data_IF_263347399591
#
_entry.id   IF_263347399591
#
_cell.length_a   1.000
_cell.length_b   1.000
_cell.length_c   1.000
_cell.angle_alpha   90.00
_cell.angle_beta   90.00
_cell.angle_gamma   90.00
#
_symmetry.space_group_name_H-M   'P 1'
#
loop_
_entity.id
_entity.type
_entity.pdbx_description
1 polymer ?
2 branched ?
3 non-polymer ?
4 non-polymer ?
5 water ?
#
# COMPACT_ATOMS: atom_id res chain seq x y z
N UNK A 15 -15.09 17.32 5.14
CA UNK A 15 -15.97 18.05 4.16
C UNK A 15 -16.47 17.14 3.04
N UNK A 16 -17.72 17.25 2.56
CA UNK A 16 -18.13 16.33 1.49
C UNK A 16 -17.33 16.53 0.19
N UNK A 17 -16.86 15.42 -0.40
CA UNK A 17 -16.09 15.56 -1.59
C UNK A 17 -16.92 15.99 -2.79
N UNK A 18 -16.21 16.47 -3.80
CA UNK A 18 -16.89 16.99 -5.01
C UNK A 18 -16.90 15.98 -6.13
N UNK A 19 -16.45 14.72 -5.87
CA UNK A 19 -16.57 13.75 -6.94
C UNK A 19 -17.99 13.24 -7.05
N UNK A 20 -18.22 12.38 -8.06
CA UNK A 20 -19.57 11.77 -8.27
C UNK A 20 -20.14 11.12 -7.01
N UNK A 21 -19.29 10.26 -6.43
CA UNK A 21 -19.51 9.72 -5.10
C UNK A 21 -18.29 9.98 -4.24
N UNK A 22 -18.44 9.75 -2.94
CA UNK A 22 -17.35 9.93 -1.97
C UNK A 22 -17.17 8.67 -1.17
N UNK A 23 -15.94 8.13 -1.17
CA UNK A 23 -15.75 6.90 -0.37
C UNK A 23 -16.12 7.07 1.09
N UNK A 24 -15.85 8.22 1.69
CA UNK A 24 -16.17 8.46 3.13
C UNK A 24 -17.66 8.38 3.45
N UNK A 25 -18.55 8.52 2.46
CA UNK A 25 -19.98 8.73 2.73
C UNK A 25 -20.61 7.59 3.48
N UNK A 26 -21.18 7.91 4.65
CA UNK A 26 -21.82 6.89 5.46
C UNK A 26 -23.30 6.77 5.08
N UNK A 27 -23.87 5.61 5.44
CA UNK A 27 -25.28 5.29 5.19
C UNK A 27 -25.58 4.99 3.74
N UNK A 28 -24.56 4.66 2.96
CA UNK A 28 -24.78 4.10 1.65
C UNK A 28 -24.83 2.59 1.85
N UNK A 29 -23.89 2.09 2.60
CA UNK A 29 -23.81 0.65 2.82
C UNK A 29 -23.41 0.44 4.25
N UNK A 30 -24.24 -0.26 5.05
CA UNK A 30 -23.83 -0.57 6.42
C UNK A 30 -22.69 -1.57 6.55
N UNK A 31 -22.51 -2.42 5.53
CA UNK A 31 -21.37 -3.30 5.48
C UNK A 31 -20.05 -2.47 5.39
N UNK A 32 -20.08 -1.42 4.59
CA UNK A 32 -18.90 -0.53 4.50
C UNK A 32 -18.70 0.24 5.82
N UNK A 33 -19.81 0.76 6.36
CA UNK A 33 -19.69 1.64 7.57
C UNK A 33 -19.14 0.86 8.77
N UNK A 34 -19.44 -0.44 8.82
CA UNK A 34 -19.02 -1.36 9.90
C UNK A 34 -17.49 -1.51 9.85
N UNK A 35 -16.93 -1.47 8.64
CA UNK A 35 -15.50 -1.75 8.44
C UNK A 35 -14.63 -0.49 8.36
N UNK A 36 -15.13 0.55 7.69
CA UNK A 36 -14.34 1.77 7.53
C UNK A 36 -14.27 2.52 8.84
N UNK A 37 -13.07 2.92 9.21
CA UNK A 37 -12.98 3.75 10.46
C UNK A 37 -12.22 5.06 10.13
N UNK A 38 -12.95 6.18 9.98
CA UNK A 38 -12.35 7.40 9.51
C UNK A 38 -11.21 7.91 10.39
N UNK A 39 -11.12 7.49 11.66
CA UNK A 39 -10.09 7.94 12.55
C UNK A 39 -8.75 7.26 12.36
N UNK A 40 -8.71 6.25 11.47
CA UNK A 40 -7.45 5.53 11.27
C UNK A 40 -6.43 6.42 10.54
N UNK A 41 -5.17 6.30 10.94
CA UNK A 41 -4.08 7.08 10.33
C UNK A 41 -3.20 6.05 9.61
N UNK A 42 -3.13 6.16 8.27
CA UNK A 42 -2.45 5.09 7.51
C UNK A 42 -0.95 5.21 7.39
N UNK A 43 -0.39 6.36 7.78
CA UNK A 43 1.07 6.61 7.73
C UNK A 43 1.65 6.93 9.09
N UNK A 44 2.82 6.39 9.34
CA UNK A 44 3.53 6.54 10.61
C UNK A 44 4.09 7.96 10.68
N UNK A 45 3.94 8.55 11.87
CA UNK A 45 4.56 9.86 12.14
C UNK A 45 5.11 9.78 13.59
N UNK A 46 5.93 10.75 13.93
CA UNK A 46 6.46 10.76 15.29
C UNK A 46 5.31 10.89 16.33
N UNK A 47 4.27 11.62 15.95
CA UNK A 47 3.13 11.85 16.84
C UNK A 47 2.37 10.54 17.10
N UNK A 48 2.22 9.69 16.07
CA UNK A 48 1.31 8.56 16.13
C UNK A 48 1.93 7.18 16.32
N UNK A 49 3.24 7.21 16.54
CA UNK A 49 3.99 5.99 16.53
C UNK A 49 3.92 5.06 17.73
N UNK A 50 3.34 5.49 18.86
CA UNK A 50 3.12 4.57 19.97
C UNK A 50 2.10 3.45 19.66
N UNK A 51 2.54 2.20 19.65
CA UNK A 51 1.58 1.14 19.46
C UNK A 51 1.04 0.62 20.78
N UNK A 52 -0.22 0.24 20.76
CA UNK A 52 -0.81 -0.49 21.88
C UNK A 52 -0.12 -1.82 22.02
N UNK A 53 0.02 -2.33 23.25
CA UNK A 53 0.64 -3.62 23.42
C UNK A 53 0.10 -4.76 22.56
N UNK A 54 -1.21 -4.90 22.47
CA UNK A 54 -1.81 -5.95 21.71
C UNK A 54 -1.46 -5.81 20.21
N UNK A 55 -1.47 -4.56 19.74
CA UNK A 55 -1.09 -4.30 18.33
C UNK A 55 0.38 -4.63 18.06
N UNK A 56 1.24 -4.21 18.97
CA UNK A 56 2.67 -4.52 18.83
C UNK A 56 2.94 -6.03 18.90
N UNK A 57 2.29 -6.73 19.83
CA UNK A 57 2.51 -8.17 19.92
C UNK A 57 2.02 -8.89 18.65
N UNK A 58 0.85 -8.46 18.16
CA UNK A 58 0.35 -8.99 16.89
C UNK A 58 1.34 -8.77 15.74
N UNK A 59 1.83 -7.55 15.66
CA UNK A 59 2.76 -7.23 14.53
C UNK A 59 4.07 -8.02 14.65
N UNK A 60 4.61 -8.23 15.86
CA UNK A 60 5.86 -9.00 15.97
C UNK A 60 5.63 -10.44 15.53
N UNK A 61 4.40 -10.94 15.74
CA UNK A 61 4.10 -12.32 15.40
C UNK A 61 4.01 -12.54 13.89
N UNK A 62 3.93 -11.48 13.12
CA UNK A 62 3.81 -11.74 11.70
C UNK A 62 5.00 -12.51 11.13
N UNK A 63 6.19 -12.03 11.44
CA UNK A 63 7.42 -12.62 10.90
C UNK A 63 8.37 -13.12 11.99
N UNK A 64 8.04 -12.90 13.26
CA UNK A 64 8.72 -13.62 14.37
C UNK A 64 10.23 -13.46 14.37
N UNK A 65 10.67 -12.22 14.19
CA UNK A 65 12.11 -11.97 14.30
C UNK A 65 12.58 -12.27 15.71
N UNK A 66 13.78 -12.85 15.79
CA UNK A 66 14.40 -13.04 17.07
C UNK A 66 15.06 -11.78 17.64
N UNK A 67 14.73 -11.50 18.88
CA UNK A 67 15.19 -10.32 19.60
C UNK A 67 15.28 -9.01 18.76
N UNK A 68 14.09 -8.56 18.35
CA UNK A 68 14.05 -7.27 17.68
C UNK A 68 14.49 -6.11 18.57
N UNK A 69 15.02 -5.10 17.95
CA UNK A 69 15.47 -3.90 18.71
C UNK A 69 14.18 -3.18 19.13
N UNK A 70 14.33 -2.35 20.16
CA UNK A 70 13.18 -1.69 20.74
C UNK A 70 12.55 -0.78 19.66
N UNK A 71 11.25 -0.84 19.58
CA UNK A 71 10.56 -0.23 18.45
C UNK A 71 10.65 1.29 18.55
N UNK A 72 10.49 1.83 19.75
CA UNK A 72 10.50 3.29 19.84
C UNK A 72 11.87 3.81 19.53
N UNK A 73 12.93 3.07 19.92
CA UNK A 73 14.30 3.48 19.56
C UNK A 73 14.46 3.46 18.01
N UNK A 74 13.90 2.42 17.43
CA UNK A 74 14.02 2.25 15.94
C UNK A 74 13.31 3.39 15.23
N UNK A 75 12.09 3.67 15.68
CA UNK A 75 11.33 4.80 15.07
C UNK A 75 11.95 6.14 15.28
N UNK A 76 12.54 6.34 16.46
CA UNK A 76 13.29 7.60 16.66
C UNK A 76 14.36 7.74 15.59
N UNK A 77 15.13 6.69 15.43
CA UNK A 77 16.27 6.75 14.51
C UNK A 77 15.73 6.87 13.07
N UNK A 78 14.61 6.23 12.80
CA UNK A 78 14.00 6.31 11.48
C UNK A 78 13.64 7.75 11.13
N UNK A 79 13.03 8.46 12.08
CA UNK A 79 12.65 9.85 11.84
C UNK A 79 13.77 10.89 12.02
N UNK A 80 14.99 10.43 12.24
CA UNK A 80 16.17 11.25 12.00
C UNK A 80 16.57 11.23 10.55
N UNK A 81 16.00 10.28 9.83
CA UNK A 81 16.42 10.04 8.45
C UNK A 81 15.32 10.48 7.49
N UNK A 82 14.14 9.89 7.66
CA UNK A 82 13.01 10.26 6.80
C UNK A 82 12.00 11.19 7.52
N UNK A 83 11.05 11.78 6.78
CA UNK A 83 10.21 12.81 7.41
C UNK A 83 9.28 12.24 8.48
N UNK A 84 9.30 12.89 9.65
CA UNK A 84 8.56 12.37 10.79
C UNK A 84 7.29 13.14 11.09
N UNK A 85 6.88 14.00 10.17
CA UNK A 85 5.63 14.76 10.42
C UNK A 85 4.77 14.93 9.20
N UNK A 86 4.72 13.87 8.39
CA UNK A 86 3.83 13.87 7.26
C UNK A 86 2.39 13.98 7.70
N UNK A 87 1.56 14.59 6.87
CA UNK A 87 0.12 14.53 7.14
C UNK A 87 -0.34 13.10 6.90
N UNK A 88 -1.01 12.47 7.87
CA UNK A 88 -1.34 11.07 7.64
C UNK A 88 -2.23 10.76 6.45
N UNK A 89 -2.97 11.75 5.94
CA UNK A 89 -3.81 11.54 4.75
C UNK A 89 -3.24 12.29 3.55
N UNK A 90 -1.94 12.58 3.64
CA UNK A 90 -1.20 13.10 2.50
C UNK A 90 -1.87 14.36 1.97
N UNK A 91 -2.28 15.21 2.91
CA UNK A 91 -2.91 16.56 2.58
C UNK A 91 -4.21 16.44 1.79
N UNK A 92 -4.98 15.36 2.00
CA UNK A 92 -6.31 15.23 1.39
C UNK A 92 -7.17 16.44 1.81
N UNK A 93 -6.88 17.04 2.94
CA UNK A 93 -7.61 18.21 3.42
C UNK A 93 -7.51 19.40 2.49
N UNK A 94 -6.54 19.41 1.59
CA UNK A 94 -6.34 20.57 0.74
C UNK A 94 -7.02 20.42 -0.63
N UNK A 95 -7.68 19.28 -0.87
CA UNK A 95 -8.35 19.02 -2.15
C UNK A 95 -9.79 18.59 -1.89
N UNK A 96 -10.62 18.79 -2.89
CA UNK A 96 -12.02 18.44 -2.76
C UNK A 96 -12.42 17.12 -3.39
N UNK A 97 -11.62 16.64 -4.34
CA UNK A 97 -11.90 15.35 -4.93
C UNK A 97 -10.54 14.77 -5.38
N UNK A 98 -10.09 13.79 -4.62
CA UNK A 98 -8.86 13.13 -5.05
C UNK A 98 -9.16 11.78 -5.68
N UNK A 99 -8.75 11.61 -6.93
CA UNK A 99 -9.06 10.43 -7.70
C UNK A 99 -7.76 9.62 -7.76
N UNK A 100 -7.86 8.32 -7.40
CA UNK A 100 -6.68 7.44 -7.42
C UNK A 100 -6.82 6.20 -8.24
N UNK A 101 -5.71 5.78 -8.87
CA UNK A 101 -5.63 4.49 -9.47
C UNK A 101 -4.73 3.63 -8.64
N UNK A 102 -5.18 2.44 -8.27
CA UNK A 102 -4.32 1.48 -7.59
C UNK A 102 -4.08 0.35 -8.57
N UNK A 103 -2.79 0.17 -8.93
CA UNK A 103 -2.41 -0.77 -10.02
C UNK A 103 -1.70 -1.92 -9.40
N UNK A 104 -2.40 -3.04 -9.47
CA UNK A 104 -1.88 -4.37 -9.08
C UNK A 104 -1.05 -4.94 -10.19
N UNK A 105 -0.59 -6.19 -9.96
CA UNK A 105 0.43 -6.74 -10.81
C UNK A 105 -0.06 -7.80 -11.83
N UNK A 106 -1.37 -7.99 -11.88
CA UNK A 106 -1.91 -9.09 -12.71
C UNK A 106 -1.62 -8.95 -14.20
N UNK A 107 -1.35 -10.13 -14.77
CA UNK A 107 -1.24 -10.19 -16.23
C UNK A 107 -2.54 -9.87 -16.98
N UNK A 108 -3.66 -9.68 -16.29
CA UNK A 108 -4.85 -9.14 -16.95
C UNK A 108 -4.61 -7.77 -17.51
N UNK A 109 -3.50 -7.12 -17.11
CA UNK A 109 -3.19 -5.80 -17.72
C UNK A 109 -2.55 -5.94 -19.13
N UNK A 110 -2.06 -7.11 -19.49
CA UNK A 110 -1.43 -7.30 -20.81
C UNK A 110 -2.45 -7.08 -21.92
N UNK A 111 -2.10 -6.14 -22.81
CA UNK A 111 -2.94 -5.73 -23.94
C UNK A 111 -4.29 -5.17 -23.50
N UNK A 112 -4.31 -4.62 -22.28
CA UNK A 112 -5.53 -3.98 -21.78
C UNK A 112 -5.64 -2.54 -22.30
N UNK A 113 -4.51 -1.97 -22.69
CA UNK A 113 -4.48 -0.54 -23.09
C UNK A 113 -5.05 0.46 -22.09
N UNK A 114 -4.91 0.12 -20.82
CA UNK A 114 -5.40 0.97 -19.73
C UNK A 114 -4.44 2.11 -19.35
N UNK A 115 -3.29 2.25 -19.97
CA UNK A 115 -2.31 3.25 -19.57
C UNK A 115 -2.82 4.66 -19.45
N UNK A 116 -3.44 5.16 -20.53
CA UNK A 116 -3.91 6.55 -20.44
C UNK A 116 -4.96 6.70 -19.32
N UNK A 117 -5.90 5.77 -19.18
CA UNK A 117 -6.85 6.00 -18.12
C UNK A 117 -6.27 5.88 -16.70
N UNK A 118 -5.28 4.99 -16.57
CA UNK A 118 -4.59 4.96 -15.30
C UNK A 118 -3.88 6.27 -15.01
N UNK A 119 -3.10 6.79 -15.99
CA UNK A 119 -2.35 8.01 -15.76
C UNK A 119 -3.24 9.27 -15.53
N UNK A 120 -4.54 9.16 -15.88
CA UNK A 120 -5.40 10.34 -15.81
C UNK A 120 -5.72 10.65 -14.33
N UNK A 121 -5.43 9.78 -13.41
CA UNK A 121 -5.75 10.03 -11.98
C UNK A 121 -4.77 10.94 -11.24
N UNK A 122 -5.24 11.56 -10.17
CA UNK A 122 -4.38 12.42 -9.34
C UNK A 122 -3.19 11.66 -8.73
N UNK A 123 -3.52 10.54 -8.12
CA UNK A 123 -2.47 9.64 -7.61
C UNK A 123 -2.54 8.36 -8.43
N UNK A 124 -1.35 7.76 -8.66
CA UNK A 124 -1.26 6.39 -9.19
C UNK A 124 -0.38 5.62 -8.24
N UNK A 125 -0.95 4.56 -7.69
CA UNK A 125 -0.24 3.77 -6.66
C UNK A 125 0.10 2.39 -7.18
N UNK A 126 1.37 2.05 -7.20
CA UNK A 126 1.90 0.79 -7.69
C UNK A 126 2.57 0.03 -6.55
N UNK A 127 3.01 -1.16 -6.89
CA UNK A 127 3.60 -2.02 -5.81
C UNK A 127 4.66 -2.97 -6.29
N UNK A 128 5.49 -3.35 -5.32
CA UNK A 128 6.46 -4.44 -5.50
C UNK A 128 7.39 -4.17 -6.67
N UNK A 129 7.77 -5.15 -7.48
CA UNK A 129 8.81 -4.86 -8.47
C UNK A 129 8.18 -4.52 -9.84
N UNK A 130 6.90 -4.19 -9.86
CA UNK A 130 6.18 -3.94 -11.13
C UNK A 130 6.85 -2.78 -11.92
N UNK A 131 7.27 -3.02 -13.15
CA UNK A 131 7.84 -1.93 -13.99
C UNK A 131 6.79 -1.23 -14.83
N UNK A 132 7.07 0.05 -15.17
CA UNK A 132 6.30 0.70 -16.20
C UNK A 132 7.04 0.71 -17.55
N UNK A 133 8.38 0.69 -17.48
CA UNK A 133 9.16 0.87 -18.70
C UNK A 133 8.90 -0.22 -19.72
N UNK A 134 8.43 0.22 -20.90
CA UNK A 134 8.12 -0.75 -21.95
C UNK A 134 6.74 -1.36 -21.79
N UNK A 135 5.98 -0.94 -20.78
CA UNK A 135 4.57 -1.40 -20.60
C UNK A 135 3.59 -0.24 -20.49
N UNK A 136 4.02 0.95 -20.90
CA UNK A 136 3.24 2.13 -20.65
C UNK A 136 1.83 2.13 -21.27
N UNK A 137 1.67 1.61 -22.50
CA UNK A 137 0.38 1.62 -23.11
C UNK A 137 -0.63 0.87 -22.27
N UNK A 138 -0.18 -0.18 -21.58
CA UNK A 138 -1.07 -0.97 -20.71
C UNK A 138 -1.17 -0.47 -19.30
N UNK A 139 -0.03 -0.05 -18.72
CA UNK A 139 -0.08 0.22 -17.28
C UNK A 139 0.12 1.66 -16.94
N UNK A 140 0.44 2.49 -17.89
CA UNK A 140 0.74 3.91 -17.65
C UNK A 140 2.21 4.15 -17.40
N UNK A 141 2.57 5.42 -17.38
CA UNK A 141 3.92 5.88 -17.06
C UNK A 141 3.96 6.67 -15.75
N UNK A 142 2.79 7.03 -15.19
CA UNK A 142 2.80 7.88 -13.99
C UNK A 142 2.83 7.02 -12.71
N UNK A 143 3.67 7.44 -11.78
CA UNK A 143 3.56 6.84 -10.44
C UNK A 143 3.73 7.97 -9.45
N UNK A 144 2.75 8.13 -8.55
CA UNK A 144 2.96 9.09 -7.43
C UNK A 144 3.44 8.39 -6.15
N UNK A 145 3.02 7.14 -5.96
CA UNK A 145 3.34 6.39 -4.70
C UNK A 145 3.54 4.95 -5.07
N UNK A 146 4.55 4.33 -4.45
CA UNK A 146 4.80 2.90 -4.78
C UNK A 146 5.11 2.15 -3.49
N UNK A 147 4.30 1.13 -3.23
CA UNK A 147 4.45 0.34 -1.99
C UNK A 147 5.53 -0.71 -2.14
N UNK A 148 6.40 -0.80 -1.16
CA UNK A 148 7.49 -1.81 -1.21
C UNK A 148 7.68 -2.37 0.19
N UNK A 149 8.36 -3.50 0.22
CA UNK A 149 9.03 -3.93 1.45
C UNK A 149 10.46 -4.32 1.05
N UNK A 150 11.38 -4.61 1.99
CA UNK A 150 12.80 -4.82 1.53
C UNK A 150 12.95 -5.95 0.53
N UNK A 151 12.13 -7.00 0.68
CA UNK A 151 12.23 -8.17 -0.19
C UNK A 151 11.50 -7.96 -1.52
N UNK A 152 10.82 -6.84 -1.68
CA UNK A 152 10.14 -6.63 -2.94
C UNK A 152 10.29 -5.13 -3.19
N UNK A 153 11.53 -4.70 -3.46
CA UNK A 153 11.87 -3.34 -3.87
C UNK A 153 12.47 -3.40 -5.26
N UNK A 154 12.21 -2.35 -6.05
CA UNK A 154 13.02 -2.06 -7.23
C UNK A 154 13.31 -0.54 -7.21
N UNK A 155 14.39 -0.12 -7.89
CA UNK A 155 14.66 1.32 -7.93
C UNK A 155 13.50 2.08 -8.52
N UNK A 156 13.20 3.22 -7.88
CA UNK A 156 12.06 4.09 -8.26
C UNK A 156 12.52 5.34 -8.92
N UNK A 157 11.73 5.82 -9.88
CA UNK A 157 11.97 7.18 -10.43
C UNK A 157 12.02 8.24 -9.31
N UNK A 158 12.73 9.34 -9.57
CA UNK A 158 12.98 10.22 -8.41
C UNK A 158 11.79 11.01 -7.82
N UNK A 159 10.76 11.19 -8.64
CA UNK A 159 9.49 11.86 -8.28
C UNK A 159 8.60 11.04 -7.33
N UNK A 160 8.88 9.74 -7.31
CA UNK A 160 7.92 8.76 -6.75
C UNK A 160 8.10 8.66 -5.21
N UNK A 161 6.97 8.77 -4.49
CA UNK A 161 7.05 8.53 -3.03
C UNK A 161 7.11 7.04 -2.78
N UNK A 162 8.04 6.58 -1.99
CA UNK A 162 8.15 5.16 -1.64
C UNK A 162 7.40 4.89 -0.40
N UNK A 163 6.41 4.01 -0.40
CA UNK A 163 5.70 3.73 0.85
C UNK A 163 6.26 2.36 1.28
N UNK A 164 7.05 2.41 2.39
CA UNK A 164 7.61 1.18 2.96
C UNK A 164 6.49 0.54 3.77
N UNK A 165 6.20 -0.74 3.51
CA UNK A 165 5.17 -1.46 4.29
C UNK A 165 5.97 -2.38 5.25
N UNK A 166 6.00 -2.02 6.56
CA UNK A 166 6.87 -2.81 7.46
C UNK A 166 6.14 -3.98 8.09
N UNK A 167 6.74 -5.16 7.92
CA UNK A 167 6.21 -6.40 8.51
C UNK A 167 6.99 -6.91 9.71
N UNK A 168 8.09 -6.19 9.98
CA UNK A 168 8.95 -6.55 11.12
C UNK A 168 9.89 -5.37 11.40
N UNK A 169 10.44 -5.34 12.63
CA UNK A 169 11.34 -4.26 13.05
C UNK A 169 12.51 -4.02 12.04
N UNK A 170 13.07 -5.11 11.51
CA UNK A 170 14.15 -5.00 10.51
C UNK A 170 13.73 -4.19 9.30
N UNK A 171 12.45 -4.19 8.93
CA UNK A 171 12.07 -3.48 7.72
C UNK A 171 12.26 -1.96 7.90
N UNK A 172 11.99 -1.46 9.12
CA UNK A 172 12.23 -0.05 9.42
C UNK A 172 13.74 0.22 9.49
N UNK A 173 14.47 -0.71 10.11
CA UNK A 173 15.96 -0.63 10.17
C UNK A 173 16.54 -0.60 8.75
N UNK A 174 15.90 -1.36 7.86
CA UNK A 174 16.38 -1.40 6.47
C UNK A 174 16.26 -0.06 5.76
N UNK A 175 15.18 0.69 5.98
CA UNK A 175 15.03 2.04 5.40
C UNK A 175 16.23 2.91 5.87
N UNK A 176 16.49 2.85 7.18
CA UNK A 176 17.62 3.59 7.73
C UNK A 176 18.92 3.16 7.02
N UNK A 177 19.23 1.85 7.08
CA UNK A 177 20.46 1.38 6.46
C UNK A 177 20.60 1.60 4.97
N UNK A 178 19.53 1.40 4.21
CA UNK A 178 19.69 1.40 2.77
C UNK A 178 19.81 2.82 2.20
N UNK A 179 19.51 3.81 3.03
CA UNK A 179 19.69 5.22 2.62
C UNK A 179 20.96 5.80 3.23
N UNK A 180 21.66 5.00 4.01
CA UNK A 180 22.84 5.49 4.79
C UNK A 180 23.98 4.47 4.68
N UNK A 181 24.17 3.67 5.71
CA UNK A 181 25.37 2.87 5.81
C UNK A 181 25.36 1.62 4.91
N UNK A 182 24.18 1.15 4.54
CA UNK A 182 24.16 -0.06 3.68
C UNK A 182 24.67 -1.32 4.38
N UNK A 183 24.24 -1.51 5.63
CA UNK A 183 24.72 -2.64 6.46
C UNK A 183 23.77 -3.83 6.42
N UNK A 184 22.50 -3.61 6.09
CA UNK A 184 21.52 -4.72 6.05
C UNK A 184 21.40 -5.23 4.62
N UNK A 185 21.86 -6.46 4.39
CA UNK A 185 21.81 -7.07 3.03
C UNK A 185 21.02 -8.38 2.97
N UNK A 186 20.43 -8.73 4.10
CA UNK A 186 19.73 -9.99 4.20
C UNK A 186 18.69 -9.96 5.31
N UNK A 187 17.49 -10.46 5.00
CA UNK A 187 16.42 -10.64 5.96
C UNK A 187 16.13 -12.13 6.02
N UNK A 188 15.00 -12.56 5.50
CA UNK A 188 14.80 -14.00 5.22
C UNK A 188 15.26 -14.42 3.83
N UNK A 189 15.52 -13.41 2.99
CA UNK A 189 16.13 -13.48 1.68
C UNK A 189 17.12 -12.29 1.52
N UNK A 190 17.91 -12.30 0.43
CA UNK A 190 18.81 -11.19 0.21
C UNK A 190 17.92 -9.98 -0.03
N UNK A 191 18.37 -8.83 0.45
CA UNK A 191 17.67 -7.55 0.11
C UNK A 191 18.71 -6.50 -0.29
N UNK A 192 18.33 -5.45 -1.01
CA UNK A 192 19.33 -4.51 -1.53
C UNK A 192 20.00 -3.83 -0.32
N UNK A 193 21.32 -3.69 -0.41
CA UNK A 193 21.98 -3.03 0.70
C UNK A 193 21.84 -1.52 0.62
N UNK A 194 21.69 -1.00 -0.57
CA UNK A 194 21.43 0.44 -0.82
C UNK A 194 20.24 0.58 -1.74
N UNK A 195 19.56 1.71 -1.58
CA UNK A 195 18.58 2.13 -2.58
C UNK A 195 18.90 3.58 -2.94
N UNK A 196 18.39 4.01 -4.11
CA UNK A 196 18.65 5.41 -4.55
C UNK A 196 17.58 6.44 -4.14
N UNK A 197 16.46 5.95 -3.60
CA UNK A 197 15.36 6.78 -3.26
C UNK A 197 15.76 7.87 -2.28
N UNK A 198 15.32 9.11 -2.55
CA UNK A 198 15.73 10.23 -1.66
C UNK A 198 14.97 10.08 -0.31
N UNK A 199 15.69 10.30 0.78
CA UNK A 199 15.08 10.19 2.12
C UNK A 199 13.77 11.01 2.23
N UNK A 200 13.71 12.19 1.62
CA UNK A 200 12.49 13.01 1.74
C UNK A 200 11.27 12.43 1.00
N UNK A 201 11.51 11.43 0.15
CA UNK A 201 10.38 10.81 -0.57
C UNK A 201 9.89 9.53 0.09
N UNK A 202 10.35 9.23 1.30
CA UNK A 202 9.92 7.94 1.92
C UNK A 202 8.79 8.19 2.93
N UNK A 203 7.81 7.29 2.83
CA UNK A 203 6.65 7.27 3.73
C UNK A 203 6.61 5.88 4.34
N UNK A 204 5.97 5.81 5.53
CA UNK A 204 5.99 4.51 6.23
C UNK A 204 4.52 4.15 6.54
N UNK A 205 4.10 2.98 5.99
CA UNK A 205 2.77 2.46 6.28
C UNK A 205 2.67 2.11 7.77
N UNK A 206 1.59 2.55 8.40
CA UNK A 206 1.54 2.43 9.87
C UNK A 206 1.20 0.99 10.30
N UNK A 207 2.01 0.36 11.18
CA UNK A 207 1.70 -1.00 11.56
C UNK A 207 0.29 -1.19 12.14
N UNK A 208 -0.23 -0.16 12.83
CA UNK A 208 -1.59 -0.25 13.41
C UNK A 208 -2.64 -0.30 12.26
N UNK A 209 -2.27 0.30 11.09
CA UNK A 209 -3.23 0.31 10.00
C UNK A 209 -3.16 -1.04 9.31
N UNK A 210 -2.03 -1.74 9.33
CA UNK A 210 -2.01 -3.12 8.88
C UNK A 210 -2.95 -4.00 9.73
N UNK A 211 -2.93 -3.79 11.06
CA UNK A 211 -3.79 -4.65 11.94
C UNK A 211 -5.23 -4.25 11.74
N UNK A 212 -5.51 -2.95 11.47
CA UNK A 212 -6.85 -2.56 11.12
C UNK A 212 -7.38 -3.25 9.85
N UNK A 213 -6.55 -3.28 8.83
CA UNK A 213 -6.87 -4.02 7.59
C UNK A 213 -7.18 -5.50 7.92
N UNK A 214 -6.29 -6.15 8.68
CA UNK A 214 -6.50 -7.54 9.02
C UNK A 214 -7.77 -7.76 9.84
N UNK A 215 -7.95 -6.97 10.87
CA UNK A 215 -9.09 -7.23 11.80
C UNK A 215 -10.41 -6.86 11.20
N UNK A 216 -10.46 -5.65 10.63
CA UNK A 216 -11.76 -5.14 10.27
C UNK A 216 -12.18 -5.44 8.82
N UNK A 217 -11.21 -5.36 7.93
CA UNK A 217 -11.50 -5.68 6.53
C UNK A 217 -11.37 -7.13 6.21
N UNK A 218 -10.35 -7.80 6.71
CA UNK A 218 -10.25 -9.25 6.45
C UNK A 218 -10.85 -10.16 7.51
N UNK A 219 -11.27 -9.58 8.64
CA UNK A 219 -11.96 -10.40 9.69
C UNK A 219 -11.11 -11.56 10.06
N UNK A 220 -9.82 -11.32 10.13
CA UNK A 220 -8.86 -12.31 10.60
C UNK A 220 -8.53 -13.39 9.64
N UNK A 221 -8.81 -13.25 8.34
CA UNK A 221 -8.47 -14.22 7.31
C UNK A 221 -7.10 -14.04 6.77
N UNK A 222 -6.34 -15.14 6.73
CA UNK A 222 -4.92 -15.14 6.28
C UNK A 222 -4.06 -15.01 7.53
N UNK A 223 -2.74 -15.15 7.39
CA UNK A 223 -1.84 -14.75 8.50
C UNK A 223 -1.71 -13.25 8.69
N UNK A 224 -1.72 -12.58 7.55
CA UNK A 224 -1.78 -11.13 7.59
C UNK A 224 -2.12 -10.68 6.16
N UNK A 225 -2.45 -9.40 5.95
CA UNK A 225 -2.89 -8.97 4.60
C UNK A 225 -1.84 -8.89 3.50
N UNK A 226 -2.24 -9.18 2.26
CA UNK A 226 -1.32 -9.09 1.14
C UNK A 226 -1.13 -7.59 0.84
N UNK A 227 -0.05 -7.34 0.11
CA UNK A 227 0.31 -5.96 -0.23
C UNK A 227 -0.81 -5.37 -1.08
N UNK A 228 -1.43 -6.17 -1.95
CA UNK A 228 -2.53 -5.64 -2.79
C UNK A 228 -3.67 -5.09 -1.93
N UNK A 229 -4.17 -5.87 -0.99
CA UNK A 229 -5.32 -5.40 -0.18
C UNK A 229 -4.87 -4.30 0.76
N UNK A 230 -3.64 -4.28 1.26
CA UNK A 230 -3.16 -3.14 2.03
C UNK A 230 -3.15 -1.89 1.21
N UNK A 231 -2.83 -2.02 -0.08
CA UNK A 231 -2.80 -0.86 -0.94
C UNK A 231 -4.20 -0.30 -1.18
N UNK A 232 -5.17 -1.22 -1.33
CA UNK A 232 -6.58 -0.84 -1.58
C UNK A 232 -7.13 -0.09 -0.34
N UNK A 233 -6.97 -0.71 0.84
CA UNK A 233 -7.62 -0.03 1.98
C UNK A 233 -6.93 1.31 2.26
N UNK A 234 -5.61 1.34 2.11
CA UNK A 234 -4.89 2.61 2.24
C UNK A 234 -5.52 3.62 1.32
N UNK A 235 -5.76 3.26 0.04
CA UNK A 235 -6.36 4.29 -0.82
C UNK A 235 -7.82 4.65 -0.51
N UNK A 236 -8.55 3.80 0.20
CA UNK A 236 -9.88 4.17 0.64
C UNK A 236 -9.82 5.35 1.58
N UNK A 237 -8.74 5.40 2.38
CA UNK A 237 -8.53 6.49 3.35
C UNK A 237 -7.95 7.76 2.75
N UNK A 238 -6.98 7.61 1.86
CA UNK A 238 -6.34 8.79 1.30
C UNK A 238 -7.03 9.42 0.10
N UNK A 239 -7.96 8.70 -0.53
CA UNK A 239 -8.62 9.14 -1.77
C UNK A 239 -10.13 9.25 -1.59
N UNK A 240 -10.76 10.02 -2.50
CA UNK A 240 -12.22 10.07 -2.56
C UNK A 240 -12.85 9.16 -3.54
N UNK A 241 -12.09 8.77 -4.58
CA UNK A 241 -12.53 7.92 -5.67
C UNK A 241 -11.36 7.01 -5.99
N UNK A 242 -11.63 5.73 -6.09
CA UNK A 242 -10.60 4.73 -6.28
C UNK A 242 -10.96 3.78 -7.37
N UNK A 243 -10.03 3.61 -8.31
CA UNK A 243 -10.20 2.68 -9.41
C UNK A 243 -9.07 1.65 -9.37
N UNK A 244 -9.43 0.40 -9.45
CA UNK A 244 -8.47 -0.75 -9.36
C UNK A 244 -8.18 -1.30 -10.74
N UNK A 245 -6.89 -1.51 -11.01
CA UNK A 245 -6.43 -2.12 -12.28
C UNK A 245 -5.43 -3.21 -11.89
N UNK A 246 -5.33 -4.28 -12.66
CA UNK A 246 -4.33 -5.36 -12.42
C UNK A 246 -4.61 -6.19 -11.15
N UNK A 247 -5.88 -6.30 -10.75
CA UNK A 247 -6.24 -7.19 -9.67
C UNK A 247 -6.99 -8.40 -10.19
N UNK A 248 -6.69 -9.57 -9.64
CA UNK A 248 -7.42 -10.80 -10.03
C UNK A 248 -6.73 -11.59 -11.11
N UNK A 249 -7.36 -12.69 -11.46
CA UNK A 249 -6.78 -13.45 -12.55
C UNK A 249 -7.20 -12.75 -13.87
N UNK A 250 -6.62 -13.25 -14.96
CA UNK A 250 -7.01 -12.82 -16.30
C UNK A 250 -8.23 -13.65 -16.70
N UNK A 251 -8.72 -13.39 -17.90
CA UNK A 251 -10.03 -13.97 -18.32
C UNK A 251 -9.93 -15.50 -18.57
N UNK A 252 -8.73 -16.03 -18.63
CA UNK A 252 -8.49 -17.46 -18.80
C UNK A 252 -8.29 -18.14 -17.44
N UNK A 253 -8.32 -17.32 -16.40
CA UNK A 253 -8.12 -17.81 -15.06
C UNK A 253 -6.69 -17.94 -14.62
N UNK A 254 -5.73 -17.38 -15.36
CA UNK A 254 -4.31 -17.45 -14.95
C UNK A 254 -3.93 -16.31 -14.01
N UNK A 255 -3.07 -16.61 -13.05
CA UNK A 255 -2.49 -15.69 -12.09
C UNK A 255 -1.01 -15.57 -12.45
N UNK A 256 -0.63 -14.53 -13.15
CA UNK A 256 0.77 -14.36 -13.56
C UNK A 256 0.98 -12.84 -13.47
N UNK A 257 2.22 -12.39 -13.52
CA UNK A 257 2.45 -10.93 -13.59
C UNK A 257 2.47 -10.39 -15.00
N UNK A 258 2.16 -9.11 -15.15
CA UNK A 258 2.10 -8.58 -16.52
C UNK A 258 3.46 -8.46 -17.21
N UNK A 259 4.54 -8.44 -16.47
CA UNK A 259 5.83 -8.18 -17.13
C UNK A 259 6.66 -9.44 -17.29
N UNK A 260 6.27 -10.57 -16.72
CA UNK A 260 7.22 -11.72 -16.60
C UNK A 260 6.39 -12.97 -16.48
N UNK A 272 -2.01 -20.69 3.27
CA UNK A 272 -0.92 -19.77 2.96
C UNK A 272 -0.99 -18.53 3.84
N UNK A 273 -0.02 -17.63 3.62
CA UNK A 273 0.20 -16.42 4.37
C UNK A 273 -1.00 -15.45 4.17
N UNK A 274 -1.45 -15.38 2.92
CA UNK A 274 -2.66 -14.57 2.66
C UNK A 274 -3.85 -15.44 2.26
N UNK A 275 -5.08 -15.01 2.52
CA UNK A 275 -6.31 -15.66 2.01
C UNK A 275 -6.76 -14.86 0.78
N UNK A 276 -6.26 -15.21 -0.40
CA UNK A 276 -6.49 -14.42 -1.63
C UNK A 276 -7.96 -14.49 -2.05
N UNK A 277 -8.64 -15.59 -1.77
CA UNK A 277 -10.09 -15.66 -2.07
C UNK A 277 -10.85 -14.67 -1.20
N UNK A 278 -10.59 -14.64 0.11
CA UNK A 278 -11.35 -13.72 0.98
C UNK A 278 -11.01 -12.28 0.62
N UNK A 279 -9.74 -11.98 0.33
CA UNK A 279 -9.38 -10.59 -0.04
C UNK A 279 -10.06 -10.19 -1.36
N UNK A 280 -10.09 -11.12 -2.32
CA UNK A 280 -10.72 -10.86 -3.62
C UNK A 280 -12.17 -10.50 -3.38
N UNK A 281 -12.87 -11.27 -2.51
CA UNK A 281 -14.27 -11.03 -2.25
C UNK A 281 -14.51 -9.62 -1.60
N UNK A 282 -13.53 -9.18 -0.80
CA UNK A 282 -13.69 -7.84 -0.25
C UNK A 282 -13.70 -6.82 -1.33
N UNK A 283 -12.81 -6.93 -2.32
CA UNK A 283 -12.80 -5.99 -3.42
C UNK A 283 -14.03 -6.09 -4.34
N UNK A 284 -14.52 -7.33 -4.49
CA UNK A 284 -15.77 -7.51 -5.25
C UNK A 284 -16.92 -6.81 -4.56
N UNK A 285 -17.04 -6.96 -3.24
CA UNK A 285 -18.13 -6.29 -2.52
C UNK A 285 -17.96 -4.77 -2.59
N UNK A 286 -16.74 -4.25 -2.39
CA UNK A 286 -16.57 -2.80 -2.49
C UNK A 286 -17.03 -2.27 -3.87
N UNK A 287 -16.73 -3.04 -4.93
CA UNK A 287 -17.13 -2.62 -6.27
C UNK A 287 -18.69 -2.61 -6.38
N UNK A 288 -19.31 -3.64 -5.81
CA UNK A 288 -20.77 -3.74 -5.87
C UNK A 288 -21.52 -2.60 -5.23
N UNK A 289 -20.90 -1.96 -4.25
CA UNK A 289 -21.48 -0.77 -3.57
C UNK A 289 -20.88 0.54 -4.03
N UNK A 290 -20.21 0.45 -5.18
CA UNK A 290 -19.63 1.64 -5.83
C UNK A 290 -18.64 2.41 -4.97
N UNK A 291 -17.96 1.73 -4.03
CA UNK A 291 -16.91 2.39 -3.25
C UNK A 291 -15.57 2.33 -4.00
N UNK A 292 -15.48 1.42 -4.96
CA UNK A 292 -14.38 1.41 -5.92
C UNK A 292 -14.98 1.02 -7.25
N UNK A 293 -14.18 1.21 -8.32
CA UNK A 293 -14.48 0.56 -9.62
C UNK A 293 -13.36 -0.43 -9.88
N UNK A 294 -13.65 -1.58 -10.47
CA UNK A 294 -12.64 -2.56 -10.86
C UNK A 294 -12.57 -2.69 -12.37
N UNK A 295 -11.39 -2.48 -12.94
CA UNK A 295 -11.16 -2.71 -14.37
C UNK A 295 -10.53 -4.06 -14.52
N UNK A 296 -11.24 -4.96 -15.21
CA UNK A 296 -10.86 -6.38 -15.13
C UNK A 296 -9.76 -6.72 -16.15
N UNK A 297 -9.53 -5.85 -17.14
CA UNK A 297 -8.46 -6.12 -18.16
C UNK A 297 -8.85 -7.27 -19.07
N UNK A 298 -7.87 -8.12 -19.36
CA UNK A 298 -7.98 -9.11 -20.43
C UNK A 298 -7.96 -10.52 -19.82
X LIG B 1 8.37 -16.04 5.75
X LIG B 1 8.16 -16.63 4.46
X LIG B 1 6.88 -16.03 3.83
X LIG B 1 6.69 -16.57 2.48
X LIG B 1 7.10 -14.55 3.65
X LIG B 1 5.81 -14.05 3.22
X LIG B 1 7.44 -13.93 5.02
X LIG B 1 6.33 -13.94 5.92
X LIG B 1 8.66 -14.63 5.63
X LIG B 1 8.89 -14.15 7.11
X LIG B 1 10.16 -14.72 7.52
X LIG B 1 5.90 -17.62 2.23
X LIG B 1 5.30 -18.20 3.14
X LIG B 1 5.85 -18.00 0.73
X LIG B 2 5.92 -12.90 2.34
X LIG B 2 4.56 -12.85 1.58
X LIG B 2 4.50 -11.54 0.76
X LIG B 2 4.73 -10.39 1.73
X LIG B 2 6.11 -10.56 2.38
X LIG B 2 6.40 -9.40 3.34
X LIG B 2 4.55 -14.01 0.73
X LIG B 2 3.18 -11.40 0.22
X LIG B 2 3.77 -10.42 2.78
X LIG B 2 6.08 -11.82 3.17
X LIG B 2 7.80 -9.61 3.83
X LIG C 1 2.77 -9.43 -4.60
X LIG C 1 2.78 -9.10 -6.22
X LIG C 1 3.84 -8.15 -6.71
X LIG C 1 2.80 -10.52 -6.98
X LIG C 1 1.25 -8.50 -6.47
X LIG C 1 0.94 -7.36 -5.60
X LIG C 1 -0.59 -7.25 -5.45
X LIG C 1 -1.17 -7.25 -6.88
X LIG C 1 -0.88 -8.63 -4.75
X LIG C 1 -0.66 -8.62 -3.29
X LIG C 1 -2.35 -8.84 -5.21
X LIG C 1 -3.39 -8.30 -4.34
X LIG C 1 -2.35 -8.18 -6.64
X LIG C 1 -2.43 -9.26 -7.72
X LIG C 1 -3.69 -9.81 -8.09
X LIG C 1 -3.66 -10.73 -9.12
X LIG C 1 -2.51 -11.14 -9.73
X LIG C 1 -1.26 -10.62 -9.37
X LIG C 1 -1.21 -9.65 -8.36
X LIG C 1 -4.75 -9.45 -7.48
X LIG C 1 -2.50 -12.06 -10.71
X LIG D 1 10.71 -16.73 1.13
X LIG D 1 9.43 -17.14 0.67
X LIG D 1 11.51 -16.17 0.17
X LIG D 1 11.18 -17.16 2.32
X LIG D 1 10.43 -17.05 3.49
X LIG D 1 10.90 -17.47 4.74
X LIG D 1 12.17 -18.10 4.77
X LIG D 1 12.86 -18.18 3.59
X LIG D 1 12.44 -17.80 2.33
X LIG D 1 9.19 -16.39 3.44
#
# INVERSE_FOLDING_TARGET
>A
ELSENFKKLXKYPYRPCTCTRCIEEQRVSAWFDERFNRSMQPLLTAKNAHLEEDTYKWWLRLQREKQPNNLNDTIRELFQVVPGNVDPLLEKRLVSCRRCAVVGNSGNLKESYYGPQIDSHDFVLRMNKAPTEGFEADVGSKTTHHFVYPESFRELAQEVSMILVPFKTTDLEWVISATTTGRISHTYVPVPAKIKVKKEKILIYHPAFIKYVFDRWLQGHGRYPSTGILSVIFSLHICDEVDLYGFGADSKGNWHHYWENNPSAGAFRKTGVHDGDFESNVTTILASINKIRIFKGR
>B hetero
1 A2G O5 C1 C2 N2 C3 O3 C4 O4 C5 C6 O6 C7 O7 C8
2 GAL C1 C2 C3 C4 C5 C6 O2 O3 O4 O5 O6
>C hetero
1 C5P O3P P O1P O2P O5' C5' C4' O4' C3' O3' C2' O2' C1' N1 C2 N3 C4 C5 C6 O2 N4
>D hetero
1 CG3 NBG OBH OBI CBB CAW CAX CAY CAZ CBA OAO
#
